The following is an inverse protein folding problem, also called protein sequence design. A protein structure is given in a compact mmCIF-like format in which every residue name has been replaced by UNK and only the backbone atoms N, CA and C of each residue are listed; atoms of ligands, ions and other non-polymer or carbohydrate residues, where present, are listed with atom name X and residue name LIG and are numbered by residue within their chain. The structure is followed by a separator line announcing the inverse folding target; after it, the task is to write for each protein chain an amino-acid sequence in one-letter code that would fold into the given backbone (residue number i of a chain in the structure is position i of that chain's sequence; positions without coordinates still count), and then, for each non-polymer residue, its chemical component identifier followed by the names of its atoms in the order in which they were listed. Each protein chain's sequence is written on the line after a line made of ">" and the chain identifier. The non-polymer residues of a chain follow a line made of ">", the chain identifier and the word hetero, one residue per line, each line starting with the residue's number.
data_IF_964295740103
#
_entry.id   IF_964295740103
#
_cell.length_a   1.000
_cell.length_b   1.000
_cell.length_c   1.000
_cell.angle_alpha   90.00
_cell.angle_beta   90.00
_cell.angle_gamma   90.00
#
_symmetry.space_group_name_H-M   'P 1'
#
loop_
_entity.id
_entity.type
_entity.pdbx_description
1 polymer ?
#
# COMPACT_ATOMS: atom_id res chain seq x y z
N UNK A 1 -2.56 19.71 12.44
CA UNK A 1 -1.44 21.40 12.68
C UNK A 1 -1.35 22.33 14.15
N UNK A 2 -1.02 21.27 14.83
CA UNK A 2 -0.45 21.75 15.75
C UNK A 2 0.36 21.18 17.29
N UNK A 3 1.43 20.75 16.03
CA UNK A 3 3.17 20.29 16.52
C UNK A 3 4.20 21.55 16.30
N UNK A 4 3.54 22.41 15.79
CA UNK A 4 4.20 23.81 15.50
C UNK A 4 4.58 24.63 17.00
N UNK A 5 3.70 24.85 17.81
CA UNK A 5 3.82 25.70 18.40
C UNK A 5 4.76 25.45 19.88
N UNK A 6 4.54 24.09 20.44
CA UNK A 6 5.25 23.92 21.86
C UNK A 6 6.90 23.89 21.87
N UNK A 7 6.93 22.97 20.30
CA UNK A 7 8.80 22.41 20.05
C UNK A 7 9.36 23.94 19.41
N UNK A 8 8.91 24.59 18.65
CA UNK A 8 8.93 25.73 18.18
C UNK A 8 9.40 26.34 19.71
N UNK A 9 8.35 27.08 20.01
CA UNK A 9 8.70 27.98 21.57
C UNK A 9 9.66 27.67 22.24
N UNK A 10 9.60 26.24 22.65
CA UNK A 10 11.24 26.09 23.49
C UNK A 10 12.68 25.87 22.49
N UNK A 11 12.60 25.92 21.51
CA UNK A 11 13.73 25.97 20.82
C UNK A 11 14.11 27.73 20.29
N UNK A 12 13.17 28.67 20.22
CA UNK A 12 13.15 30.23 20.71
C UNK A 12 13.42 30.34 21.43
N UNK A 13 13.04 30.26 22.54
CA UNK A 13 13.43 30.72 24.37
C UNK A 13 15.25 30.64 24.12
N UNK A 14 15.09 29.33 23.89
CA UNK A 14 16.56 28.81 23.97
C UNK A 14 17.80 29.52 23.28
N UNK A 15 17.35 29.74 22.18
CA UNK A 15 18.22 30.27 21.43
C UNK A 15 18.38 32.42 21.35
N UNK A 16 17.13 32.74 21.41
CA UNK A 16 16.84 34.06 23.06
C UNK A 16 17.25 34.04 23.77
N UNK A 17 17.58 33.06 24.88
CA UNK A 17 18.72 33.23 25.99
C UNK A 17 19.78 33.01 25.98
N UNK A 18 20.72 32.12 24.38
CA UNK A 18 22.00 32.21 24.18
C UNK A 18 22.42 33.92 23.61
N UNK A 19 21.37 34.10 22.89
CA UNK A 19 22.10 35.66 22.58
C UNK A 19 21.81 36.78 23.19
N UNK A 20 20.87 36.65 24.58
CA UNK A 20 21.17 37.32 25.92
C UNK A 20 22.07 37.33 26.34
N UNK A 21 22.38 35.91 26.91
CA UNK A 21 23.63 35.82 27.51
C UNK A 21 25.08 36.12 26.82
N UNK A 22 25.27 35.97 25.49
CA UNK A 22 26.25 36.34 24.75
C UNK A 22 26.48 37.93 24.58
N UNK A 23 25.29 38.49 24.50
CA UNK A 23 25.35 40.34 24.52
C UNK A 23 25.33 40.82 26.02
N UNK A 24 25.06 39.93 27.22
CA UNK A 24 25.73 40.64 28.36
C UNK A 24 26.89 40.32 28.66
N UNK A 25 28.17 39.18 28.19
CA UNK A 25 29.17 38.91 28.30
C UNK A 25 29.98 40.06 27.33
N UNK A 26 29.79 40.19 26.13
CA UNK A 26 29.91 41.54 25.33
C UNK A 26 29.82 43.05 25.99
N UNK A 27 28.64 42.99 26.55
CA UNK A 27 28.29 44.69 27.50
C UNK A 27 29.28 44.25 28.85
N UNK A 28 29.20 43.39 29.29
CA UNK A 28 30.62 43.51 30.32
C UNK A 28 32.14 43.39 30.56
N UNK A 29 32.22 42.56 28.97
CA UNK A 29 33.46 43.09 28.63
C UNK A 29 33.95 44.64 27.97
N UNK A 30 32.76 44.75 27.39
CA UNK A 30 33.15 46.23 26.87
C UNK A 30 33.13 47.57 28.05
N UNK A 31 32.13 47.11 29.18
CA UNK A 31 31.97 48.32 30.40
C UNK A 31 33.69 47.96 31.24
N UNK A 32 34.16 46.83 30.95
CA UNK A 32 35.19 46.78 31.98
C UNK A 32 36.45 47.11 31.19
N UNK A 33 36.47 46.90 30.08
CA UNK A 33 37.87 47.38 29.02
C UNK A 33 37.44 48.71 28.42
N UNK A 34 36.29 49.64 28.77
CA UNK A 34 35.77 50.75 27.89
C UNK A 34 36.95 52.11 28.19
N UNK A 35 37.53 51.79 29.94
CA UNK A 35 38.68 52.53 29.85
C UNK A 35 40.19 52.31 29.31
N UNK A 36 40.59 51.05 29.25
CA UNK A 36 41.35 50.93 28.13
C UNK A 36 41.13 51.26 26.56
N UNK A 37 40.30 51.04 25.90
CA UNK A 37 39.70 51.84 24.73
C UNK A 37 39.69 53.41 25.07
N UNK A 38 39.70 54.18 25.70
CA UNK A 38 39.65 55.79 26.17
C UNK A 38 41.03 56.11 26.05
N UNK A 39 42.20 55.16 26.60
CA UNK A 39 43.47 55.51 26.52
C UNK A 39 44.11 55.14 24.98
N UNK A 40 43.19 54.72 24.19
CA UNK A 40 43.95 54.02 23.38
C UNK A 40 44.64 55.39 22.22
N UNK A 41 44.28 56.24 21.91
CA UNK A 41 44.37 57.14 21.34
C UNK A 41 45.98 58.03 21.69
N UNK A 42 45.97 57.75 22.92
CA UNK A 42 47.63 58.47 23.38
C UNK A 42 48.38 57.34 23.58
N UNK A 43 48.34 56.29 23.00
CA UNK A 43 49.33 55.64 22.44
C UNK A 43 49.34 55.04 21.39
N UNK A 44 50.65 55.64 20.83
CA UNK A 44 50.79 55.70 19.01
C UNK A 44 50.53 54.18 18.33
N UNK A 45 50.65 54.02 17.02
CA UNK A 45 50.21 52.87 16.80
C UNK A 45 50.61 51.89 16.72
N UNK A 46 51.59 51.57 16.70
CA UNK A 46 52.14 50.16 17.21
C UNK A 46 51.92 49.73 18.87
N UNK A 47 51.72 50.16 19.89
CA UNK A 47 51.00 50.22 20.66
C UNK A 47 49.55 50.01 21.28
N UNK A 48 48.85 51.00 20.00
CA UNK A 48 47.42 50.28 19.73
C UNK A 48 47.15 49.57 19.48
N UNK A 49 47.85 48.65 18.06
CA UNK A 49 48.05 47.33 17.47
C UNK A 49 48.00 46.50 18.26
N UNK A 50 49.03 46.07 19.72
CA UNK A 50 49.52 45.22 20.13
C UNK A 50 48.43 45.00 21.60
N UNK A 51 47.84 46.30 22.03
CA UNK A 51 46.56 46.51 22.78
C UNK A 51 45.31 45.99 22.27
N UNK A 52 44.96 46.48 21.02
CA UNK A 52 43.59 45.54 20.10
C UNK A 52 44.05 44.37 20.01
N UNK A 53 45.22 43.69 19.90
CA UNK A 53 45.18 42.19 19.31
C UNK A 53 45.31 41.45 20.23
N UNK A 54 45.68 41.87 22.32
CA UNK A 54 45.54 41.53 23.05
C UNK A 54 44.16 41.10 23.29
N UNK A 55 43.45 42.68 23.80
CA UNK A 55 41.86 42.14 23.89
C UNK A 55 41.04 41.30 22.66
N UNK A 56 41.17 41.63 21.34
CA UNK A 56 40.48 40.47 20.64
C UNK A 56 40.68 39.23 20.73
N UNK A 57 42.29 38.70 21.56
CA UNK A 57 42.22 37.28 21.77
C UNK A 57 41.92 37.11 22.93
N UNK A 58 41.65 37.40 24.10
CA UNK A 58 40.88 37.73 25.00
C UNK A 58 39.34 37.40 24.49
N UNK A 59 38.65 38.12 24.16
CA UNK A 59 37.32 38.13 23.76
C UNK A 59 37.11 36.91 23.08
N UNK A 60 38.35 36.30 22.05
CA UNK A 60 37.87 35.36 21.73
C UNK A 60 37.68 33.96 22.29
N UNK A 61 39.09 33.79 23.08
CA UNK A 61 39.13 33.00 24.24
C UNK A 61 37.80 32.81 25.11
N UNK A 62 37.12 34.09 25.71
CA UNK A 62 35.82 33.94 26.39
C UNK A 62 34.54 33.34 25.78
N UNK A 63 34.64 34.09 24.45
CA UNK A 63 33.40 33.36 23.80
C UNK A 63 33.22 32.04 23.23
N UNK A 64 34.77 31.71 22.95
CA UNK A 64 34.93 30.39 22.95
C UNK A 64 34.38 28.93 23.87
N UNK A 65 35.11 29.50 24.93
CA UNK A 65 34.85 28.94 26.10
C UNK A 65 33.22 29.16 26.50
N UNK A 66 32.55 30.05 26.43
CA UNK A 66 31.00 29.95 26.66
C UNK A 66 30.64 29.21 25.43
N UNK A 67 30.80 29.12 24.05
CA UNK A 67 30.17 28.37 23.42
C UNK A 67 30.18 26.83 23.59
N UNK A 68 31.56 26.35 24.33
CA UNK A 68 31.51 25.63 24.61
C UNK A 68 30.85 24.78 25.69
N UNK A 69 30.93 25.78 27.05
CA UNK A 69 29.85 25.32 27.84
C UNK A 69 28.37 25.06 27.49
N UNK A 70 27.71 25.88 26.21
CA UNK A 70 26.66 25.99 26.39
C UNK A 70 26.06 25.09 25.46
N UNK A 71 27.07 24.74 24.38
CA UNK A 71 27.03 23.73 23.52
C UNK A 71 27.06 22.40 24.19
N UNK A 72 27.49 21.62 24.94
CA UNK A 72 27.53 20.77 26.16
C UNK A 72 26.33 20.39 26.32
N UNK A 73 26.13 21.18 27.74
CA UNK A 73 24.91 21.59 28.04
C UNK A 73 23.36 21.13 26.97
N UNK A 74 23.53 21.75 25.82
CA UNK A 74 22.72 21.99 24.79
C UNK A 74 22.25 20.20 24.08
N UNK A 75 23.69 19.88 24.21
CA UNK A 75 24.26 18.33 23.64
C UNK A 75 23.90 17.23 24.62
N UNK A 76 23.45 17.35 25.96
CA UNK A 76 23.73 16.48 26.39
C UNK A 76 21.87 16.66 27.30
N UNK A 77 21.31 17.97 26.87
CA UNK A 77 19.72 18.08 26.86
C UNK A 77 19.10 17.27 25.90
N UNK A 78 19.37 17.53 24.58
CA UNK A 78 18.95 17.18 23.31
C UNK A 78 19.36 15.24 23.48
N UNK A 79 20.74 14.53 23.47
CA UNK A 79 20.84 13.47 23.87
C UNK A 79 19.72 12.51 25.34
N UNK A 80 19.83 13.15 25.68
CA UNK A 80 18.25 12.86 27.14
C UNK A 80 17.07 12.53 26.32
N UNK A 81 16.49 13.76 25.47
CA UNK A 81 15.12 13.99 24.63
C UNK A 81 15.43 12.84 23.90
N UNK A 82 15.73 12.63 22.86
CA UNK A 82 15.97 11.64 22.09
C UNK A 82 16.43 10.05 22.71
N UNK A 83 16.61 10.05 23.59
CA UNK A 83 16.44 8.89 24.14
C UNK A 83 15.18 8.12 24.87
N UNK A 84 14.59 9.28 25.53
CA UNK A 84 13.24 9.16 25.84
C UNK A 84 12.00 8.84 24.72
N UNK A 85 12.53 9.73 23.73
CA UNK A 85 11.31 9.71 22.18
C UNK A 85 11.43 8.56 21.75
N UNK A 86 12.76 7.93 21.69
CA UNK A 86 13.00 6.52 21.01
C UNK A 86 12.68 5.27 22.17
N UNK A 87 12.02 5.61 23.07
CA UNK A 87 11.39 4.37 23.91
C UNK A 87 9.95 4.54 23.92
N UNK A 88 9.36 3.44 22.85
CA UNK A 88 8.54 2.70 22.89
C UNK A 88 7.70 2.98 24.18
N UNK A 89 6.08 3.88 24.05
CA UNK A 89 5.25 3.86 25.46
C UNK A 89 4.83 2.44 24.93
N UNK A 90 4.09 1.91 26.71
CA UNK A 90 3.25 0.53 26.39
C UNK A 90 2.47 0.98 25.69
N UNK A 91 1.80 1.97 25.17
CA UNK A 91 0.59 2.08 24.47
C UNK A 91 0.91 1.64 23.08
N UNK A 92 2.02 2.16 22.72
CA UNK A 92 2.59 2.04 21.31
C UNK A 92 2.77 0.33 21.21
N UNK A 93 3.84 -0.02 22.41
CA UNK A 93 3.84 -1.59 21.89
C UNK A 93 2.22 -2.64 21.78
N UNK A 94 1.31 -2.09 22.55
CA UNK A 94 0.22 -2.78 22.54
C UNK A 94 -0.86 -2.31 21.36
N UNK A 95 -0.15 -1.08 20.29
CA UNK A 95 -0.93 -0.77 19.70
C UNK A 95 -0.15 -1.77 18.01
N UNK A 96 1.39 -1.88 18.22
CA UNK A 96 1.81 -2.79 17.30
C UNK A 96 1.38 -4.04 17.47
N UNK A 97 1.09 -4.73 18.29
CA UNK A 97 0.58 -6.32 18.67
C UNK A 97 -0.79 -6.36 18.19
N UNK A 98 -1.36 -4.67 17.72
CA UNK A 98 -2.44 -5.30 17.88
C UNK A 98 -2.63 -5.13 16.12
N UNK A 99 -1.82 -4.55 15.08
CA UNK A 99 -1.44 -3.82 13.99
C UNK A 99 -0.52 -5.86 13.08
N UNK A 100 0.19 -6.22 14.57
CA UNK A 100 0.56 -7.28 13.85
C UNK A 100 0.23 -8.54 13.89
N UNK A 101 -0.66 -8.89 14.96
CA UNK A 101 -2.19 -9.78 15.15
C UNK A 101 -3.24 -9.33 13.92
N UNK A 102 -3.31 -8.41 13.56
CA UNK A 102 -4.41 -7.70 12.49
C UNK A 102 -6.04 -8.29 12.48
N UNK A 103 -7.01 -7.48 12.56
CA UNK A 103 -8.24 -7.70 12.41
C UNK A 103 -8.92 -9.26 12.32
N UNK A 104 -9.22 -9.68 12.54
CA UNK A 104 -9.64 -11.07 12.16
C UNK A 104 -10.70 -10.96 11.22
N UNK A 105 -11.77 -9.42 11.45
CA UNK A 105 -12.46 -9.23 10.51
C UNK A 105 -12.36 -8.82 9.36
N UNK A 106 -11.09 -8.48 9.39
CA UNK A 106 -10.52 -7.32 8.35
C UNK A 106 -9.89 -8.64 7.43
N UNK A 107 -9.44 -9.64 7.75
CA UNK A 107 -9.11 -10.71 6.85
C UNK A 107 -10.13 -11.46 6.33
N UNK A 108 -10.82 -11.96 7.41
CA UNK A 108 -12.64 -12.76 6.67
C UNK A 108 -12.67 -11.92 5.33
N UNK A 109 -13.22 -10.21 5.62
CA UNK A 109 -13.85 -9.72 4.88
C UNK A 109 -13.12 -9.71 3.38
N UNK A 110 -11.92 -9.29 3.63
CA UNK A 110 -11.10 -9.56 2.02
C UNK A 110 -11.20 -10.67 1.54
N UNK A 111 -11.10 -11.86 2.42
CA UNK A 111 -11.21 -13.12 1.89
C UNK A 111 -12.69 -13.23 1.09
N UNK A 112 -14.06 -12.75 1.62
CA UNK A 112 -14.99 -12.64 1.32
C UNK A 112 -15.22 -11.74 -0.42
N UNK A 113 -14.65 -11.18 0.18
CA UNK A 113 -14.53 -10.10 -1.39
C UNK A 113 -13.79 -10.80 -2.46
N UNK A 114 -12.85 -11.47 -1.80
CA UNK A 114 -12.24 -12.12 -2.88
C UNK A 114 -12.97 -13.25 -4.03
N UNK A 115 -13.79 -13.73 -2.74
CA UNK A 115 -14.53 -14.85 -3.26
C UNK A 115 -16.06 -14.53 -3.98
N UNK A 116 -16.02 -13.50 -3.82
CA UNK A 116 -17.60 -12.84 -4.34
C UNK A 116 -16.92 -12.17 -6.36
N UNK A 117 -15.84 -11.85 -6.05
CA UNK A 117 -15.31 -11.15 -7.52
C UNK A 117 -15.18 -12.57 -8.36
N UNK A 118 -14.65 -13.57 -7.61
CA UNK A 118 -14.11 -14.65 -8.50
C UNK A 118 -15.75 -15.29 -8.89
N UNK A 119 -16.58 -15.72 -7.64
CA UNK A 119 -17.94 -15.92 -8.07
C UNK A 119 -18.40 -15.38 -9.10
N UNK A 120 -18.89 -13.82 -9.43
CA UNK A 120 -19.68 -13.18 -9.81
C UNK A 120 -18.88 -13.20 -11.31
N UNK A 121 -17.41 -13.24 -11.69
CA UNK A 121 -17.00 -13.48 -12.88
C UNK A 121 -16.93 -14.95 -13.37
N UNK A 122 -17.43 -16.03 -12.71
CA UNK A 122 -17.62 -17.02 -12.91
C UNK A 122 -19.40 -17.37 -13.46
N UNK A 123 -20.00 -16.72 -12.66
CA UNK A 123 -21.69 -16.49 -13.23
C UNK A 123 -21.57 -15.75 -14.52
N UNK A 124 -21.07 -14.75 -14.48
CA UNK A 124 -20.89 -14.08 -16.16
C UNK A 124 -20.56 -14.79 -17.57
N UNK A 125 -19.46 -15.79 -16.95
CA UNK A 125 -18.84 -16.57 -17.92
C UNK A 125 -20.31 -18.15 -18.57
N UNK A 126 -20.70 -18.54 -17.36
CA UNK A 126 -22.02 -19.00 -17.56
C UNK A 126 -23.10 -18.58 -18.11
N UNK A 127 -23.61 -17.32 -18.15
CA UNK A 127 -24.45 -17.17 -18.62
C UNK A 127 -24.47 -16.47 -19.99
N UNK A 128 -22.91 -16.41 -20.51
CA UNK A 128 -22.78 -16.49 -21.85
C UNK A 128 -22.54 -17.29 -22.69
N UNK A 129 -22.61 -18.69 -22.51
CA UNK A 129 -22.55 -20.14 -22.81
C UNK A 129 -23.72 -20.51 -23.31
N UNK A 130 -23.70 -20.92 -24.48
CA UNK A 130 -24.41 -21.80 -25.33
C UNK A 130 -25.02 -23.23 -24.84
N UNK A 131 -24.27 -23.54 -24.31
CA UNK A 131 -24.21 -24.95 -23.75
C UNK A 131 -23.12 -25.29 -22.37
N UNK A 132 -23.82 -26.29 -21.18
CA UNK A 132 -22.73 -26.74 -20.33
C UNK A 132 -22.42 -28.26 -20.46
N UNK A 133 -21.47 -28.66 -20.60
CA UNK A 133 -21.42 -30.20 -20.26
C UNK A 133 -21.04 -30.62 -19.28
N UNK A 134 -21.56 -31.97 -18.70
CA UNK A 134 -21.24 -32.37 -17.11
C UNK A 134 -20.79 -33.38 -17.20
N UNK A 135 -20.25 -34.11 -16.22
CA UNK A 135 -19.71 -35.07 -15.64
C UNK A 135 -20.35 -35.28 -14.42
N UNK A 136 -21.36 -35.89 -14.53
CA UNK A 136 -21.72 -36.30 -13.16
C UNK A 136 -21.25 -36.01 -11.44
N UNK A 137 -21.69 -34.81 -10.81
CA UNK A 137 -21.09 -34.76 -9.21
C UNK A 137 -19.46 -33.74 -9.51
N UNK A 138 -18.57 -33.97 -10.51
CA UNK A 138 -17.20 -34.20 -10.89
C UNK A 138 -16.85 -32.74 -11.73
N UNK A 139 -17.86 -32.78 -13.17
CA UNK A 139 -16.86 -31.45 -13.81
C UNK A 139 -18.20 -30.98 -14.75
N UNK A 140 -18.05 -29.55 -14.55
CA UNK A 140 -18.94 -29.08 -15.64
C UNK A 140 -18.03 -28.39 -16.53
N UNK A 141 -18.59 -28.04 -17.93
CA UNK A 141 -17.76 -27.27 -18.72
C UNK A 141 -18.62 -26.07 -19.57
N UNK A 142 -18.64 -25.29 -19.68
CA UNK A 142 -19.31 -24.27 -20.39
C UNK A 142 -18.76 -23.97 -21.88
N UNK A 143 -19.39 -23.85 -22.62
CA UNK A 143 -19.09 -23.86 -24.02
C UNK A 143 -19.43 -22.35 -24.71
N UNK A 144 -18.63 -21.79 -25.03
CA UNK A 144 -18.57 -20.66 -26.16
C UNK A 144 -19.37 -20.94 -27.49
N UNK A 145 -20.14 -20.59 -28.00
CA UNK A 145 -20.01 -20.17 -29.38
C UNK A 145 -21.11 -19.10 -30.18
N UNK A 146 -20.48 -18.76 -31.38
CA UNK A 146 -21.35 -17.55 -31.97
C UNK A 146 -21.02 -17.67 -33.45
N UNK A 147 -22.11 -17.82 -34.05
CA UNK A 147 -21.86 -17.60 -35.81
C UNK A 147 -21.18 -16.71 -36.13
N UNK A 148 -21.29 -15.70 -35.70
CA UNK A 148 -20.62 -13.79 -36.57
C UNK A 148 -19.88 -14.09 -35.70
N UNK A 149 -19.35 -14.00 -34.39
CA UNK A 149 -18.06 -13.56 -34.29
C UNK A 149 -16.90 -14.98 -33.50
N UNK A 150 -17.58 -16.05 -33.27
CA UNK A 150 -17.07 -17.09 -32.78
C UNK A 150 -17.20 -18.42 -33.11
N UNK A 151 -16.68 -18.57 -34.88
CA UNK A 151 -17.20 -19.54 -35.48
C UNK A 151 -16.74 -20.82 -34.91
N UNK A 152 -15.25 -20.80 -34.13
CA UNK A 152 -15.05 -22.29 -33.35
C UNK A 152 -15.27 -22.16 -32.05
N UNK A 153 -15.88 -22.94 -31.88
CA UNK A 153 -16.53 -23.34 -30.33
C UNK A 153 -15.26 -22.90 -28.93
N UNK A 154 -15.56 -22.16 -28.37
CA UNK A 154 -14.79 -22.16 -26.92
C UNK A 154 -15.37 -22.76 -25.48
N UNK A 155 -14.09 -23.02 -24.80
CA UNK A 155 -14.25 -23.39 -23.44
C UNK A 155 -14.18 -21.86 -22.39
N UNK A 156 -15.43 -21.26 -22.47
CA UNK A 156 -15.38 -19.81 -21.72
C UNK A 156 -14.67 -20.36 -19.90
N UNK A 157 -15.27 -21.37 -19.04
CA UNK A 157 -15.35 -21.75 -18.15
C UNK A 157 -15.14 -23.25 -17.48
N UNK A 158 -14.52 -23.67 -16.58
CA UNK A 158 -14.58 -24.93 -16.32
C UNK A 158 -14.60 -25.15 -14.98
N UNK A 159 -14.88 -25.97 -13.98
CA UNK A 159 -14.91 -26.25 -12.89
C UNK A 159 -14.94 -27.84 -12.27
N UNK A 160 -14.36 -28.11 -11.24
CA UNK A 160 -14.50 -29.27 -10.91
C UNK A 160 -15.13 -29.36 -8.74
N UNK A 161 -15.65 -30.41 -9.06
CA UNK A 161 -16.47 -31.06 -7.73
C UNK A 161 -17.58 -29.55 -7.47
N UNK A 162 -17.21 -29.18 -6.27
CA UNK A 162 -18.20 -28.13 -6.13
C UNK A 162 -18.41 -27.07 -6.76
N UNK A 163 -17.25 -26.51 -7.69
CA UNK A 163 -17.40 -25.25 -8.80
C UNK A 163 -18.01 -26.08 -9.80
N UNK A 164 -18.26 -27.20 -10.09
CA UNK A 164 -18.91 -27.80 -11.22
C UNK A 164 -20.47 -28.08 -10.82
N UNK A 165 -21.21 -27.66 -9.28
CA UNK A 165 -22.41 -27.93 -9.01
C UNK A 165 -22.70 -26.53 -9.23
N UNK A 166 -21.92 -25.75 -8.96
CA UNK A 166 -22.31 -24.24 -8.74
C UNK A 166 -22.34 -23.94 -10.38
N UNK A 167 -21.91 -24.19 -11.08
CA UNK A 167 -21.45 -24.29 -12.68
C UNK A 167 -23.17 -24.27 -12.99
N UNK A 168 -23.33 -25.51 -12.91
CA UNK A 168 -24.56 -26.62 -13.07
C UNK A 168 -26.37 -25.43 -12.91
N UNK A 169 -25.95 -25.07 -11.32
CA UNK A 169 -26.90 -24.41 -10.88
C UNK A 169 -26.70 -23.16 -11.12
N UNK A 170 -26.01 -22.43 -11.83
CA UNK A 170 -25.84 -21.10 -12.37
C UNK A 170 -26.82 -20.94 -13.58
N UNK A 171 -26.28 -22.52 -14.28
CA UNK A 171 -26.72 -22.67 -16.06
C UNK A 171 -28.02 -23.10 -15.99
N UNK A 172 -29.02 -23.75 -15.02
CA UNK A 172 -29.88 -24.19 -14.74
C UNK A 172 -30.97 -23.04 -14.07
N UNK A 173 -30.54 -21.96 -13.31
CA UNK A 173 -30.75 -21.03 -13.17
C UNK A 173 -31.23 -19.50 -14.42
N UNK A 174 -30.11 -19.93 -15.03
CA UNK A 174 -29.84 -18.92 -16.09
C UNK A 174 -30.84 -19.50 -17.48
N UNK A 175 -31.04 -20.76 -17.09
CA UNK A 175 -32.05 -21.62 -18.26
C UNK A 175 -30.85 -21.74 -19.50
N UNK A 176 -29.47 -21.94 -19.42
CA UNK A 176 -28.69 -22.52 -20.34
C UNK A 176 -28.69 -24.18 -19.97
N UNK A 177 -28.50 -24.69 -21.48
CA UNK A 177 -28.70 -26.05 -21.75
C UNK A 177 -27.79 -27.28 -20.89
N UNK A 178 -28.32 -28.06 -19.83
CA UNK A 178 -27.16 -28.65 -19.38
C UNK A 178 -27.29 -30.06 -19.81
N UNK A 179 -26.38 -30.54 -20.73
CA UNK A 179 -26.19 -31.86 -21.27
C UNK A 179 -24.66 -32.91 -20.07
N UNK A 180 -25.24 -33.96 -20.25
CA UNK A 180 -24.49 -34.92 -19.78
C UNK A 180 -23.74 -35.90 -20.29
N UNK A 181 -22.35 -35.53 -20.51
CA UNK A 181 -22.07 -36.41 -21.25
C UNK A 181 -20.35 -36.66 -20.57
N UNK A 182 -19.90 -37.75 -19.93
CA UNK A 182 -19.07 -37.80 -19.40
C UNK A 182 -17.44 -38.07 -20.00
N UNK A 183 -17.40 -38.68 -21.18
CA UNK A 183 -16.71 -38.41 -21.96
C UNK A 183 -16.19 -37.40 -22.76
N UNK A 184 -17.03 -35.92 -23.44
CA UNK A 184 -16.57 -35.18 -23.64
C UNK A 184 -16.59 -34.44 -22.68
N UNK A 185 -17.24 -34.33 -21.47
CA UNK A 185 -16.58 -33.22 -20.25
C UNK A 185 -14.96 -33.29 -19.77
N UNK A 186 -14.76 -34.91 -19.69
CA UNK A 186 -13.57 -35.06 -19.31
C UNK A 186 -12.29 -34.47 -20.28
N UNK A 187 -12.79 -35.28 -21.90
CA UNK A 187 -11.58 -34.55 -22.95
C UNK A 187 -11.86 -32.87 -22.73
N UNK A 188 -12.94 -32.14 -23.03
CA UNK A 188 -13.14 -30.44 -22.89
C UNK A 188 -12.17 -30.25 -21.39
N UNK A 189 -12.59 -30.96 -20.11
CA UNK A 189 -11.51 -30.38 -18.93
C UNK A 189 -10.23 -30.89 -19.08
N UNK A 190 -9.84 -31.70 -19.86
CA UNK A 190 -8.10 -32.14 -19.37
C UNK A 190 -7.36 -31.43 -20.34
N UNK A 191 -8.14 -31.41 -22.16
CA UNK A 191 -7.32 -31.40 -23.41
C UNK A 191 -7.51 -29.96 -23.66
N UNK A 192 -8.46 -28.83 -23.05
CA UNK A 192 -8.83 -27.49 -23.26
C UNK A 192 -8.57 -26.35 -22.33
N UNK A 193 -7.37 -25.14 -22.24
CA UNK A 193 -7.73 -24.55 -21.03
C UNK A 193 -8.77 -23.60 -21.27
N UNK A 194 -9.21 -22.63 -20.06
CA UNK A 194 -10.24 -21.62 -20.21
C UNK A 194 -9.37 -20.97 -20.92
N UNK A 195 -10.84 -20.32 -21.55
CA UNK A 195 -10.58 -19.06 -22.98
C UNK A 195 -10.13 -19.61 -24.22
N UNK A 196 -9.72 -20.96 -24.51
CA UNK A 196 -9.45 -21.44 -25.71
C UNK A 196 -10.28 -22.47 -26.76
N UNK A 197 -10.07 -22.72 -28.03
CA UNK A 197 -10.66 -23.13 -28.72
C UNK A 197 -10.74 -24.60 -28.16
N UNK A 198 -11.57 -25.57 -29.33
CA UNK A 198 -12.06 -26.49 -28.61
C UNK A 198 -10.54 -26.87 -29.74
N UNK A 199 -10.16 -28.26 -29.65
CA UNK A 199 -9.10 -29.05 -30.58
C UNK A 199 -9.89 -29.93 -31.46
N UNK A 200 -9.32 -30.03 -33.08
CA UNK A 200 -9.90 -30.81 -34.30
C UNK A 200 -10.23 -32.06 -33.94
N UNK A 201 -9.63 -32.68 -32.64
CA UNK A 201 -10.13 -34.07 -31.78
C UNK A 201 -11.69 -34.05 -31.32
N UNK A 202 -12.12 -32.83 -31.03
CA UNK A 202 -13.46 -32.32 -30.28
C UNK A 202 -14.51 -31.65 -31.31
N UNK A 203 -14.04 -31.33 -32.16
CA UNK A 203 -15.16 -30.79 -33.03
C UNK A 203 -16.41 -31.72 -33.25
N UNK A 204 -16.43 -33.23 -34.23
CA UNK A 204 -17.58 -33.56 -33.82
C UNK A 204 -18.06 -33.70 -33.09
N UNK A 205 -17.81 -33.71 -32.03
CA UNK A 205 -18.48 -34.28 -30.68
C UNK A 205 -18.96 -33.57 -29.84
N UNK A 206 -18.52 -32.03 -30.44
CA UNK A 206 -19.01 -31.12 -29.61
C UNK A 206 -20.02 -30.16 -30.69
N UNK A 207 -19.88 -30.46 -32.01
CA UNK A 207 -20.53 -29.83 -32.79
C UNK A 207 -21.82 -30.97 -32.93
N UNK A 208 -21.97 -32.34 -32.90
CA UNK A 208 -23.12 -32.91 -32.43
C UNK A 208 -24.04 -32.72 -31.09
N UNK A 209 -23.33 -31.97 -30.08
CA UNK A 209 -23.81 -31.61 -28.90
C UNK A 209 -24.50 -29.96 -29.13
N UNK A 210 -23.76 -29.03 -30.06
CA UNK A 210 -24.60 -28.15 -30.56
C UNK A 210 -25.68 -28.00 -30.96
N UNK A 211 -25.70 -28.77 -31.81
CA UNK A 211 -26.93 -29.45 -33.04
C UNK A 211 -27.82 -29.68 -32.19
N UNK A 212 -27.78 -30.52 -31.29
CA UNK A 212 -28.93 -30.96 -30.24
C UNK A 212 -29.29 -29.58 -29.35
N UNK A 213 -28.48 -28.66 -28.97
CA UNK A 213 -28.90 -28.15 -27.69
C UNK A 213 -29.88 -26.61 -28.92
N UNK A 214 -29.33 -26.48 -30.14
CA UNK A 214 -29.91 -25.12 -30.71
C UNK A 214 -31.27 -25.54 -31.03
N UNK A 215 -31.33 -27.14 -31.25
CA UNK A 215 -32.72 -27.40 -32.13
C UNK A 215 -34.01 -27.48 -31.09
N UNK A 216 -33.03 -27.35 -29.75
CA UNK A 216 -33.86 -27.23 -28.41
C UNK A 216 -34.11 -25.64 -28.14
N UNK A 217 -33.88 -24.70 -28.37
CA UNK A 217 -33.89 -23.50 -28.41
C UNK A 217 -34.50 -23.25 -29.54
N UNK A 218 -34.60 -23.15 -30.37
CA UNK A 218 -35.72 -23.05 -31.57
C UNK A 218 -37.09 -23.95 -31.66
N UNK A 219 -37.22 -24.54 -30.98
CA UNK A 219 -38.50 -25.06 -30.58
C UNK A 219 -39.08 -23.90 -29.19
N UNK A 220 -38.03 -23.55 -28.59
CA UNK A 220 -38.90 -22.73 -27.48
C UNK A 220 -39.26 -21.14 -28.02
N UNK A 221 -38.94 -20.72 -29.65
CA UNK A 221 -38.91 -19.75 -30.01
C UNK A 221 -40.08 -19.52 -31.08
N UNK A 222 -40.87 -20.89 -31.10
CA UNK A 222 -41.88 -21.11 -31.90
C UNK A 222 -42.98 -21.13 -31.15
N UNK A 223 -43.24 -21.51 -29.69
CA UNK A 223 -44.15 -21.71 -29.19
C UNK A 223 -44.66 -20.20 -28.25
N UNK A 224 -44.62 -19.43 -28.82
CA UNK A 224 -45.43 -17.86 -28.22
C UNK A 224 -46.54 -17.47 -29.41
N UNK A 225 -47.85 -17.87 -28.97
CA UNK A 225 -48.91 -17.21 -29.22
C UNK A 225 -49.31 -15.60 -28.92
#
# INVERSE_FOLDING_TARGET
>A
KQIFSLHSVVELCKSSLKVIMLSLIFAFFFYYYASTFRALPYCGLACGLLVVSSLIKWLWVGVMAFYIVVGILDYSFQYYKIRKDLKMSKDDVKQEHKDLEGDPQMKTRRREMQSEIQSGSLAQSVKQSVAVVRNPTHIAVCLGYHPTDMPIPRVLEKGSDAQANYIVNIAERNCIPVVENVELARSLFFEVERGDKIPETLFEPVAALLRMVMKIDYAHSTETP
#
